data_IF_877961223321
#
_entry.id   IF_877961223321
#
_cell.length_a   1.000
_cell.length_b   1.000
_cell.length_c   1.000
_cell.angle_alpha   90.00
_cell.angle_beta   90.00
_cell.angle_gamma   90.00
#
_symmetry.space_group_name_H-M   'P 1'
#
loop_
_entity.id
_entity.type
_entity.pdbx_description
1 polymer ?
#
# COMPACT_ATOMS: atom_id res chain seq x y z
N UNK A 1 -1.30 9.44 -18.31
CA UNK A 1 -1.23 8.80 -16.98
C UNK A 1 -0.85 10.28 -16.58
N UNK A 2 -2.12 11.03 -15.15
CA UNK A 2 -1.46 11.85 -14.25
C UNK A 2 0.05 11.56 -14.39
N UNK A 3 0.67 12.63 -13.40
CA UNK A 3 1.70 12.44 -12.36
C UNK A 3 1.16 12.61 -10.97
N UNK A 4 1.69 12.05 -9.96
CA UNK A 4 0.93 11.57 -8.79
C UNK A 4 2.03 11.75 -7.69
N UNK A 5 3.32 11.75 -7.79
CA UNK A 5 4.15 11.97 -7.57
C UNK A 5 4.28 13.22 -5.85
N UNK A 6 4.39 13.18 -4.98
CA UNK A 6 4.33 14.21 -3.81
C UNK A 6 2.48 14.51 -3.49
N UNK A 7 2.09 13.63 -3.97
CA UNK A 7 0.22 13.51 -3.85
C UNK A 7 0.16 12.50 -2.50
N UNK A 8 -1.08 12.84 -1.76
CA UNK A 8 -1.81 11.66 -0.80
C UNK A 8 -1.60 10.56 -1.44
N UNK A 9 -1.09 9.23 -1.27
CA UNK A 9 -1.29 7.96 -1.18
C UNK A 9 -2.75 7.51 -1.23
N UNK A 10 -3.55 7.03 -2.44
CA UNK A 10 -4.72 6.43 -2.50
C UNK A 10 -5.09 5.75 -1.45
N UNK A 11 -5.89 5.59 -0.41
CA UNK A 11 -6.14 4.74 0.82
C UNK A 11 -6.32 3.24 0.13
N UNK A 12 -6.03 2.56 1.22
CA UNK A 12 -6.20 0.99 0.61
C UNK A 12 -6.44 0.39 1.92
N UNK A 13 -7.10 -0.90 1.82
CA UNK A 13 -7.19 -2.12 2.93
C UNK A 13 -6.72 -3.45 2.04
N UNK A 14 -5.82 -4.12 2.42
CA UNK A 14 -5.19 -5.19 2.11
C UNK A 14 -5.33 -6.34 3.29
N UNK A 15 -5.94 -7.36 2.86
CA UNK A 15 -5.50 -8.71 4.14
C UNK A 15 -4.39 -8.68 3.62
N UNK A 16 -3.38 -9.82 4.97
CA UNK A 16 -2.05 -10.83 4.57
C UNK A 16 -2.22 -11.54 4.51
N UNK A 17 -1.36 -12.52 4.40
CA UNK A 17 -1.63 -14.18 4.89
C UNK A 17 -1.95 -14.80 6.46
N UNK A 18 -2.13 -13.78 7.17
CA UNK A 18 -2.59 -14.48 7.62
C UNK A 18 -4.34 -14.02 8.35
N UNK A 19 -4.91 -13.20 7.39
CA UNK A 19 -5.70 -12.10 7.20
C UNK A 19 -6.36 -11.09 8.36
N UNK A 20 -5.44 -10.63 8.44
CA UNK A 20 -5.21 -9.42 9.33
C UNK A 20 -5.38 -8.13 8.36
N UNK A 21 -6.36 -7.23 8.40
CA UNK A 21 -6.61 -6.01 7.71
C UNK A 21 -5.36 -5.41 7.65
N UNK A 22 -4.76 -4.94 6.83
CA UNK A 22 -3.74 -3.49 6.69
C UNK A 22 -4.61 -2.37 6.16
N UNK A 23 -4.64 -1.20 7.05
CA UNK A 23 -5.29 0.44 6.12
C UNK A 23 -3.69 1.02 6.22
N UNK A 24 -3.51 1.86 4.80
CA UNK A 24 -2.65 2.84 4.91
C UNK A 24 -2.77 3.84 5.66
N UNK A 25 -3.72 4.19 6.35
CA UNK A 25 -3.79 5.12 7.69
C UNK A 25 -2.75 4.36 9.00
N UNK A 26 -3.07 3.19 9.23
CA UNK A 26 -2.69 2.82 10.22
C UNK A 26 -1.10 2.46 10.16
N UNK A 27 -0.53 3.31 9.06
CA UNK A 27 0.90 3.45 9.07
C UNK A 27 1.58 5.14 9.00
N UNK A 28 0.79 5.52 9.37
CA UNK A 28 1.03 7.57 9.12
C UNK A 28 1.69 7.96 10.32
N UNK A 29 2.51 8.83 10.10
CA UNK A 29 3.58 8.92 10.77
C UNK A 29 5.08 8.34 10.57
N UNK A 30 5.18 7.50 9.87
CA UNK A 30 6.20 6.55 8.92
C UNK A 30 6.40 6.11 7.73
N UNK A 31 7.56 5.82 7.44
CA UNK A 31 8.01 5.44 6.07
C UNK A 31 7.56 4.64 5.78
N UNK A 32 7.00 3.75 4.51
CA UNK A 32 6.06 2.80 4.04
C UNK A 32 6.88 2.73 2.63
N UNK A 33 7.32 1.37 2.32
CA UNK A 33 7.94 0.89 1.39
C UNK A 33 7.00 -0.16 0.77
N UNK A 34 6.33 -0.24 -0.69
CA UNK A 34 5.14 -0.96 -1.06
C UNK A 34 5.65 -2.01 -1.92
N UNK A 35 5.97 -2.99 -1.93
CA UNK A 35 6.86 -3.63 -3.40
C UNK A 35 5.44 -4.65 -3.99
N UNK A 36 4.97 -4.25 -5.22
CA UNK A 36 4.56 -5.18 -5.73
C UNK A 36 4.94 -6.16 -6.73
N UNK A 37 4.97 -7.43 -6.35
CA UNK A 37 5.41 -8.67 -7.40
C UNK A 37 4.17 -9.09 -7.99
N UNK A 38 4.32 -9.24 -9.34
CA UNK A 38 3.73 -10.46 -10.16
C UNK A 38 4.54 -11.97 -10.53
N UNK A 39 3.42 -12.57 -9.73
CA UNK A 39 4.00 -14.23 -9.95
C UNK A 39 3.47 -14.63 -11.51
N UNK A 40 4.34 -15.10 -12.18
CA UNK A 40 4.49 -14.87 -13.42
C UNK A 40 4.06 -16.75 -13.50
N UNK A 41 2.93 -17.69 -13.16
CA UNK A 41 3.18 -18.78 -13.68
C UNK A 41 2.45 -19.45 -14.74
#
# INVERSE_FOLDING_TARGET
MADRVGKTAVSFELPDTQGHVHRLEDYAGRWLLMVFHRHLM
#
